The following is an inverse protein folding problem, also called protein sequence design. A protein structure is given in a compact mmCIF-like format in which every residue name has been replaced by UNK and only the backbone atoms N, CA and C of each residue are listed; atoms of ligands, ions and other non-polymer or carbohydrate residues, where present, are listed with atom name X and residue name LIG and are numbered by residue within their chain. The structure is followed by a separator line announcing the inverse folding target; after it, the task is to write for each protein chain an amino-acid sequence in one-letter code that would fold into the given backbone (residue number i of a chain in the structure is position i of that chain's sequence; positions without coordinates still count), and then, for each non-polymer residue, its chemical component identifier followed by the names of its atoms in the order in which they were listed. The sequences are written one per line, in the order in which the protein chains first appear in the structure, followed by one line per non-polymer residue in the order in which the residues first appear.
data_IF_348280010018
#
_entry.id   IF_348280010018
#
_cell.length_a   1.000
_cell.length_b   1.000
_cell.length_c   1.000
_cell.angle_alpha   90.00
_cell.angle_beta   90.00
_cell.angle_gamma   90.00
#
_symmetry.space_group_name_H-M   'P 1'
#
loop_
_entity.id
_entity.type
_entity.pdbx_description
1 polymer ?
#
# COMPACT_ATOMS: atom_id res chain seq x y z
N UNK A 1 4.94 -22.05 15.35
CA UNK A 1 5.04 -22.65 13.98
C UNK A 1 4.58 -21.24 12.84
N UNK A 2 5.44 -20.97 11.94
CA UNK A 2 4.87 -19.83 11.06
C UNK A 2 3.44 -20.30 10.46
N UNK A 3 2.54 -19.37 9.85
CA UNK A 3 1.31 -19.44 9.07
C UNK A 3 0.61 -18.26 8.40
N UNK A 4 1.04 -18.39 7.27
CA UNK A 4 0.38 -17.10 6.39
C UNK A 4 -1.12 -17.07 6.81
N UNK A 5 -1.38 -15.78 6.88
CA UNK A 5 -2.42 -15.45 7.01
C UNK A 5 -3.37 -15.75 5.22
N UNK A 6 -4.93 -15.55 5.42
CA UNK A 6 -5.99 -15.79 4.33
C UNK A 6 -5.57 -14.39 3.70
N UNK A 7 -5.82 -14.27 2.40
CA UNK A 7 -5.84 -12.84 1.87
C UNK A 7 -7.67 -13.01 1.65
N UNK A 8 -8.32 -13.49 2.05
CA UNK A 8 -9.61 -13.49 2.04
C UNK A 8 -10.01 -12.92 3.58
N UNK A 9 -10.94 -11.57 3.81
CA UNK A 9 -11.15 -11.39 4.84
C UNK A 9 -12.40 -9.89 4.81
N UNK A 10 -13.17 -9.70 5.82
CA UNK A 10 -14.36 -9.35 5.77
C UNK A 10 -14.58 -7.76 5.32
N UNK A 11 -13.41 -6.68 5.79
CA UNK A 11 -13.40 -5.71 5.95
C UNK A 11 -11.87 -5.48 5.96
N UNK A 12 -11.76 -3.92 5.63
CA UNK A 12 -10.34 -3.50 6.18
C UNK A 12 -10.09 -3.10 7.50
N UNK A 13 -10.48 -3.51 8.56
CA UNK A 13 -10.45 -3.77 9.56
C UNK A 13 -9.52 -4.90 9.85
N UNK A 14 -10.07 -5.94 9.00
CA UNK A 14 -9.59 -7.23 9.60
C UNK A 14 -7.86 -7.66 8.60
N UNK A 15 -7.62 -6.68 7.81
CA UNK A 15 -6.63 -6.81 6.93
C UNK A 15 -5.54 -6.88 7.60
N UNK A 16 -4.19 -8.08 7.78
CA UNK A 16 -3.34 -8.65 8.14
C UNK A 16 -2.33 -8.54 6.94
N UNK A 17 -1.42 -7.40 7.43
CA UNK A 17 -0.86 -7.25 6.14
C UNK A 17 0.45 -6.82 7.18
N UNK A 18 1.20 -7.58 8.07
CA UNK A 18 2.09 -7.78 8.83
C UNK A 18 3.09 -8.82 8.87
N UNK A 19 4.62 -8.72 8.84
CA UNK A 19 5.27 -9.58 9.18
C UNK A 19 5.19 -10.34 10.96
N UNK A 20 5.41 -11.58 11.21
CA UNK A 20 5.86 -11.97 12.64
C UNK A 20 4.75 -11.25 13.60
N UNK A 21 3.77 -11.33 13.10
CA UNK A 21 2.83 -10.46 13.90
C UNK A 21 1.73 -11.07 14.25
N UNK A 22 0.47 -10.67 15.50
CA UNK A 22 -0.12 -11.03 16.21
C UNK A 22 -1.61 -9.89 15.84
N UNK A 23 -2.64 -11.01 16.19
CA UNK A 23 -3.85 -10.25 16.12
C UNK A 23 -4.48 -10.33 17.36
N UNK A 24 -4.97 -9.25 18.00
CA UNK A 24 -6.14 -9.13 19.18
C UNK A 24 -7.30 -8.74 18.42
N UNK A 25 -8.58 -9.61 19.23
CA UNK A 25 -9.92 -8.84 19.02
C UNK A 25 -10.66 -9.19 20.37
N UNK A 26 -11.49 -7.86 20.96
CA UNK A 26 -12.38 -8.17 21.94
C UNK A 26 -12.18 -6.89 22.42
N UNK A 27 -12.84 -6.46 23.68
CA UNK A 27 -13.17 -5.13 24.31
C UNK A 27 -11.82 -4.20 23.44
N UNK A 28 -12.27 -3.07 23.64
CA UNK A 28 -10.99 -1.75 23.16
C UNK A 28 -9.87 -2.00 24.14
N UNK A 29 -8.67 -1.95 23.79
CA UNK A 29 -7.57 -1.53 24.65
C UNK A 29 -6.63 -0.60 24.35
N UNK A 30 -5.95 -0.10 24.86
CA UNK A 30 -4.94 0.26 25.08
C UNK A 30 -3.39 -0.05 24.97
N UNK A 31 -3.24 -1.17 25.30
CA UNK A 31 -1.88 -1.96 25.21
C UNK A 31 -2.20 -3.39 24.78
N UNK A 32 -1.17 -3.89 23.63
CA UNK A 32 -1.04 -4.97 23.09
C UNK A 32 -0.09 -5.45 23.54
N UNK A 33 0.19 -7.04 24.09
CA UNK A 33 0.71 -7.91 25.08
C UNK A 33 1.65 -8.89 24.14
N UNK A 34 2.35 -9.50 24.75
CA UNK A 34 2.55 -11.17 23.85
C UNK A 34 3.42 -10.77 22.43
N UNK A 35 3.63 -10.02 22.53
CA UNK A 35 5.14 -9.10 21.61
C UNK A 35 6.58 -9.84 21.80
N UNK A 36 6.91 -10.21 22.68
CA UNK A 36 8.23 -10.96 23.37
C UNK A 36 9.03 -11.18 22.03
N UNK A 37 8.57 -11.79 20.86
CA UNK A 37 9.43 -12.33 19.49
C UNK A 37 10.02 -10.38 18.99
N UNK A 38 9.26 -9.77 19.50
CA UNK A 38 9.63 -8.88 18.35
C UNK A 38 10.26 -7.40 19.53
N UNK A 39 10.66 -7.92 20.83
CA UNK A 39 10.99 -7.16 21.49
C UNK A 39 12.24 -6.37 21.10
N UNK A 40 12.20 -4.80 21.15
CA UNK A 40 12.85 -3.78 20.68
C UNK A 40 13.18 -3.53 19.18
N UNK A 41 12.47 -4.14 18.89
CA UNK A 41 12.02 -3.98 17.41
C UNK A 41 10.59 -2.56 16.84
N UNK A 42 10.84 -1.89 15.73
CA UNK A 42 9.89 -1.30 15.59
C UNK A 42 8.62 -1.88 14.97
N UNK A 43 7.23 -1.93 15.00
CA UNK A 43 6.45 -2.78 14.21
C UNK A 43 5.29 -1.60 14.23
N UNK A 44 4.76 -1.52 12.88
CA UNK A 44 3.29 -1.12 12.61
C UNK A 44 2.01 -1.95 13.44
N UNK A 45 0.86 -1.26 13.73
CA UNK A 45 -0.41 -1.56 13.72
C UNK A 45 -0.91 -1.58 12.75
N UNK A 46 -2.03 -2.09 12.94
CA UNK A 46 -3.44 -1.95 12.22
C UNK A 46 -4.53 -1.96 13.44
N UNK A 47 -5.26 -0.62 13.75
CA UNK A 47 -6.27 -0.72 14.96
C UNK A 47 -7.23 -0.08 14.34
N UNK A 48 -8.14 -0.95 14.37
CA UNK A 48 -10.08 -0.52 14.03
C UNK A 48 -9.65 -0.42 12.96
N UNK A 49 -8.61 -0.53 11.71
CA UNK A 49 -8.56 -0.16 10.61
C UNK A 49 -8.14 1.08 10.32
N UNK A 50 -7.09 1.61 11.44
CA UNK A 50 -6.52 2.88 11.15
C UNK A 50 -4.48 2.26 11.59
N UNK A 51 -3.92 2.88 10.69
CA UNK A 51 -2.46 2.32 10.61
C UNK A 51 -2.29 3.30 12.10
N UNK A 52 -1.42 2.51 12.78
CA UNK A 52 -0.61 3.47 13.54
C UNK A 52 0.58 2.97 13.81
N UNK A 53 1.89 3.93 13.25
CA UNK A 53 3.42 3.58 13.22
C UNK A 53 3.95 3.78 13.95
N UNK A 54 5.46 3.76 14.20
CA UNK A 54 6.59 4.39 15.16
C UNK A 54 6.06 3.19 16.65
N UNK A 55 5.59 1.93 16.56
CA UNK A 55 5.48 1.59 17.90
C UNK A 55 6.52 1.23 18.04
N UNK A 56 7.42 1.12 19.02
CA UNK A 56 8.75 -0.02 19.67
C UNK A 56 7.77 -0.75 20.58
N UNK A 57 8.36 -2.07 20.51
CA UNK A 57 8.12 -2.98 21.71
C UNK A 57 8.98 -2.70 22.69
N UNK A 58 8.01 -2.84 24.02
CA UNK A 58 9.00 -2.78 25.20
C UNK A 58 8.30 -3.85 26.18
N UNK A 59 8.80 -4.39 26.96
CA UNK A 59 8.48 -5.76 27.69
C UNK A 59 7.00 -6.55 27.41
N UNK A 60 7.55 -7.09 26.03
CA UNK A 60 6.41 -7.89 24.77
C UNK A 60 5.55 -7.02 24.80
N UNK A 61 5.08 -5.57 25.07
CA UNK A 61 3.75 -5.17 24.48
C UNK A 61 4.11 -3.89 23.80
N UNK A 62 2.89 -3.31 22.98
CA UNK A 62 2.94 -2.23 22.84
C UNK A 62 1.95 -0.92 22.91
N UNK A 63 1.77 0.20 23.34
CA UNK A 63 0.67 1.02 23.28
C UNK A 63 0.08 1.62 22.57
N UNK A 64 -1.07 1.65 22.25
CA UNK A 64 -2.02 2.35 20.83
C UNK A 64 -2.25 3.96 21.33
N UNK A 65 -2.26 4.62 20.54
CA UNK A 65 -2.49 5.93 21.17
C UNK A 65 -4.44 6.37 21.36
N UNK A 66 -4.83 5.27 20.53
CA UNK A 66 -6.27 5.03 21.11
C UNK A 66 -6.35 3.61 21.35
N UNK A 67 -7.87 3.57 22.02
CA UNK A 67 -8.85 2.28 22.48
C UNK A 67 -8.77 1.52 21.00
N UNK A 68 -8.76 0.37 20.75
CA UNK A 68 -9.23 -0.68 19.72
C UNK A 68 -8.94 -1.67 20.19
N UNK A 69 -10.71 -2.17 19.46
CA UNK A 69 -11.30 -3.76 19.31
C UNK A 69 -10.59 -4.53 19.13
N UNK A 70 -9.84 -4.15 17.30
CA UNK A 70 -9.24 -5.30 16.25
C UNK A 70 -7.97 -4.78 15.99
N UNK A 71 -7.03 -5.65 16.46
CA UNK A 71 -5.58 -4.68 16.35
C UNK A 71 -4.92 -5.85 15.44
N UNK A 72 -3.96 -5.63 14.57
CA UNK A 72 -2.90 -6.59 13.93
C UNK A 72 -1.49 -5.78 13.88
N UNK A 73 -0.99 -6.78 14.82
CA UNK A 73 0.36 -5.61 14.87
C UNK A 73 2.13 -6.53 14.54
N UNK A 74 2.94 -5.94 13.77
CA UNK A 74 3.87 -6.81 13.71
C UNK A 74 5.14 -5.97 13.08
N UNK A 75 5.90 -6.38 12.50
CA UNK A 75 6.64 -5.82 11.69
C UNK A 75 6.24 -5.68 10.19
N UNK A 76 6.87 -4.18 9.72
CA UNK A 76 6.19 -3.80 8.52
C UNK A 76 7.00 -4.27 7.12
N UNK A 77 6.80 -4.59 6.86
CA UNK A 77 6.98 -5.34 5.57
C UNK A 77 6.77 -4.05 3.83
N UNK A 78 7.91 -3.54 3.07
CA UNK A 78 7.49 -3.10 1.80
C UNK A 78 6.92 -3.56 0.39
N UNK A 79 5.68 -3.91 0.14
CA UNK A 79 5.35 -4.27 -0.66
C UNK A 79 5.88 -3.57 -1.93
N UNK A 80 6.30 -3.80 -3.12
CA UNK A 80 6.92 -3.06 -4.50
C UNK A 80 6.34 -4.33 -5.29
N UNK A 81 6.00 -3.29 -6.59
CA UNK A 81 5.34 -3.77 -7.94
C UNK A 81 5.71 -2.83 -8.67
N UNK A 82 7.24 -3.13 -9.87
CA UNK A 82 7.98 -2.57 -10.96
C UNK A 82 7.19 -3.17 -12.06
N UNK A 83 6.89 -2.13 -13.40
CA UNK A 83 5.98 -2.55 -14.37
C UNK A 83 7.29 -2.62 -15.56
N UNK A 84 7.19 -3.36 -16.38
CA UNK A 84 8.02 -4.13 -17.71
C UNK A 84 8.51 -2.20 -18.32
N UNK A 85 9.53 -2.02 -18.72
CA UNK A 85 9.89 -0.60 -19.59
C UNK A 85 8.55 -0.88 -20.38
N UNK A 86 8.01 0.60 -20.67
CA UNK A 86 6.98 1.05 -22.06
C UNK A 86 7.48 0.61 -23.44
N UNK A 87 6.97 -0.48 -23.60
CA UNK A 87 7.69 -0.69 -25.10
C UNK A 87 6.13 -0.45 -26.52
N UNK A 88 6.38 0.94 -27.34
CA UNK A 88 5.14 1.09 -28.27
C UNK A 88 5.74 -0.07 -28.96
N UNK A 89 4.97 -0.79 -29.83
CA UNK A 89 4.73 -1.23 -30.94
C UNK A 89 4.97 -0.31 -32.30
N UNK A 90 5.20 -0.65 -33.77
CA UNK A 90 5.28 0.04 -34.63
C UNK A 90 4.27 0.64 -35.58
N UNK A 91 2.90 0.34 -34.73
CA UNK A 91 1.55 0.36 -35.06
C UNK A 91 0.71 2.01 -34.67
N UNK A 92 1.57 2.77 -34.37
CA UNK A 92 1.26 4.34 -35.14
C UNK A 92 1.42 4.62 -35.71
N UNK A 93 0.94 5.43 -36.60
CA UNK A 93 1.26 6.34 -37.64
C UNK A 93 2.21 7.53 -37.49
N UNK A 94 3.53 7.48 -36.97
CA UNK A 94 3.81 8.26 -35.61
C UNK A 94 5.15 7.81 -35.07
N UNK A 95 4.59 6.20 -34.98
CA UNK A 95 5.30 5.45 -34.33
C UNK A 95 6.66 6.02 -32.96
N UNK A 96 6.58 6.09 -31.77
CA UNK A 96 7.71 6.14 -30.87
C UNK A 96 9.02 5.70 -31.12
N UNK A 97 10.07 5.70 -31.61
CA UNK A 97 10.97 4.86 -32.13
C UNK A 97 11.68 4.39 -31.23
N UNK A 98 12.16 3.08 -30.91
CA UNK A 98 13.14 2.58 -30.19
C UNK A 98 14.02 3.70 -29.52
N UNK A 99 13.99 3.88 -28.29
CA UNK A 99 15.05 4.50 -27.76
C UNK A 99 14.62 6.24 -27.70
N UNK A 100 13.56 6.48 -28.48
CA UNK A 100 13.06 8.00 -28.00
C UNK A 100 12.50 8.41 -26.75
N UNK A 101 13.15 9.08 -26.04
CA UNK A 101 12.14 9.38 -24.40
C UNK A 101 10.96 9.65 -24.35
N UNK A 102 10.59 8.55 -23.19
CA UNK A 102 8.77 9.28 -23.07
C UNK A 102 8.97 9.48 -21.46
N UNK A 103 7.86 9.99 -20.72
CA UNK A 103 7.12 10.72 -19.88
C UNK A 103 5.46 9.88 -19.36
N UNK A 104 6.04 8.82 -17.98
CA UNK A 104 4.76 8.46 -17.47
C UNK A 104 3.99 9.83 -16.79
N UNK A 105 3.37 10.28 -17.40
CA UNK A 105 2.69 11.44 -16.33
C UNK A 105 1.22 11.11 -15.42
N UNK A 106 0.47 10.03 -15.35
CA UNK A 106 -0.13 9.16 -14.45
C UNK A 106 -0.16 7.48 -14.92
N UNK A 107 -0.78 7.12 -13.80
CA UNK A 107 -1.27 5.74 -14.02
C UNK A 107 -2.78 5.54 -13.77
N UNK A 108 -3.58 4.84 -14.33
CA UNK A 108 -4.67 4.29 -14.28
C UNK A 108 -4.78 2.74 -13.77
N UNK A 109 -5.43 2.33 -12.76
CA UNK A 109 -5.20 1.27 -12.30
C UNK A 109 -6.72 0.67 -12.07
N UNK A 110 -7.10 -0.93 -12.27
CA UNK A 110 -8.32 -1.17 -11.18
C UNK A 110 -7.67 -2.06 -10.37
N UNK A 111 -8.27 -1.35 -9.57
CA UNK A 111 -7.75 -1.84 -8.16
C UNK A 111 -8.92 -3.20 -7.17
N UNK A 112 -8.71 -3.90 -6.33
CA UNK A 112 -10.01 -4.54 -5.70
C UNK A 112 -9.52 -4.36 -4.58
N UNK A 113 -10.72 -3.56 -3.03
CA UNK A 113 -10.41 -3.97 -1.72
C UNK A 113 -8.75 -3.59 -1.29
N UNK A 114 -8.33 -2.46 -2.00
CA UNK A 114 -7.53 -1.39 -1.57
C UNK A 114 -7.34 -0.36 -1.02
N UNK A 115 -6.45 -0.09 -0.08
CA UNK A 115 -6.52 0.93 0.54
C UNK A 115 -4.97 1.59 0.32
N UNK A 116 -4.84 2.75 0.35
CA UNK A 116 -3.34 3.45 0.16
C UNK A 116 -2.43 2.88 -1.23
N UNK A 117 -2.05 3.72 -1.86
CA UNK A 117 -0.34 3.15 -2.51
C UNK A 117 0.20 4.27 -2.64
N UNK A 118 1.25 4.07 -2.95
CA UNK A 118 2.71 5.34 -3.22
C UNK A 118 2.64 4.63 -4.81
N UNK A 119 2.61 5.84 -6.03
CA UNK A 119 3.09 5.31 -7.34
C UNK A 119 3.76 6.41 -8.11
N UNK A 120 4.98 6.41 -8.82
CA UNK A 120 5.55 7.04 -9.56
C UNK A 120 7.01 6.41 -10.26
N UNK A 121 8.08 6.94 -10.71
CA UNK A 121 8.90 6.59 -11.71
C UNK A 121 10.17 5.82 -11.21
N UNK A 122 10.76 5.85 -10.18
CA UNK A 122 11.29 5.23 -9.19
C UNK A 122 11.17 5.65 -7.63
N UNK A 123 11.88 5.01 -6.73
CA UNK A 123 11.48 4.82 -5.51
C UNK A 123 11.61 6.55 -4.76
N UNK A 124 12.64 7.41 -5.43
CA UNK A 124 12.78 8.80 -5.11
C UNK A 124 11.68 9.41 -5.38
N UNK A 125 11.15 9.18 -6.47
CA UNK A 125 9.82 10.32 -7.27
C UNK A 125 8.52 9.39 -7.08
N UNK A 126 8.26 8.92 -6.30
CA UNK A 126 6.85 8.57 -5.32
C UNK A 126 6.12 9.08 -4.81
N UNK A 127 4.62 9.22 -5.35
CA UNK A 127 3.51 10.19 -5.00
C UNK A 127 2.65 9.02 -4.32
N UNK A 128 1.83 9.76 -2.97
CA UNK A 128 0.98 9.19 -2.22
C UNK A 128 -0.65 9.18 -3.08
N UNK A 129 -0.91 8.07 -3.54
CA UNK A 129 -2.67 8.29 -4.19
C UNK A 129 -3.69 8.59 -2.84
N UNK A 130 -3.95 9.82 -2.81
CA UNK A 130 -4.84 10.10 -1.28
C UNK A 130 -6.41 9.62 -1.89
N UNK A 131 -6.66 8.59 -1.46
CA UNK A 131 -7.92 8.12 -1.67
C UNK A 131 -9.07 9.01 -1.07
N UNK A 132 -10.09 9.62 -1.60
CA UNK A 132 -11.32 10.37 -1.76
C UNK A 132 -12.03 9.41 -0.81
N UNK A 133 -12.68 10.30 0.75
CA UNK A 133 -13.52 9.42 1.45
C UNK A 133 -14.53 9.75 1.85
N UNK A 134 -15.73 9.80 2.20
CA UNK A 134 -17.07 10.44 2.66
C UNK A 134 -16.92 9.79 4.18
N UNK A 135 -16.44 8.98 4.55
CA UNK A 135 -16.47 8.29 5.83
C UNK A 135 -16.82 9.57 7.08
N UNK A 136 -17.83 9.39 8.24
CA UNK A 136 -17.96 9.78 9.15
C UNK A 136 -16.53 9.91 10.22
N UNK A 137 -16.89 11.21 11.16
CA UNK A 137 -15.65 11.01 11.83
C UNK A 137 -15.12 9.58 12.82
N UNK A 138 -14.19 9.18 12.75
CA UNK A 138 -13.24 8.02 12.93
C UNK A 138 -13.80 6.81 12.90
N UNK A 139 -14.67 6.74 11.95
CA UNK A 139 -14.85 5.49 10.85
C UNK A 139 -13.22 5.15 10.31
N UNK A 140 -13.14 4.55 9.87
CA UNK A 140 -12.04 3.41 8.97
C UNK A 140 -12.37 3.75 7.61
N UNK A 141 -11.55 4.40 6.87
CA UNK A 141 -11.53 4.68 5.68
C UNK A 141 -12.22 2.97 4.68
N UNK A 142 -12.75 3.14 4.16
CA UNK A 142 -13.17 2.01 3.30
C UNK A 142 -12.42 1.51 1.77
N UNK A 143 -12.24 0.54 1.41
CA UNK A 143 -11.23 0.02 0.71
C UNK A 143 -12.23 -0.03 -0.42
N UNK A 144 -11.06 0.68 -1.71
CA UNK A 144 -11.38 0.75 -3.11
C UNK A 144 -12.23 -0.21 -3.93
N UNK A 145 -12.81 -0.60 -4.72
CA UNK A 145 -13.11 -1.45 -5.50
C UNK A 145 -13.30 -0.34 -7.02
N UNK A 146 -12.47 -1.16 -7.97
CA UNK A 146 -13.27 -0.17 -9.32
C UNK A 146 -11.72 0.69 -9.44
N UNK A 147 -11.97 1.72 -10.68
CA UNK A 147 -11.18 2.05 -11.27
C UNK A 147 -10.59 3.72 -10.45
N UNK A 148 -9.12 3.55 -10.41
CA UNK A 148 -8.60 4.79 -9.87
C UNK A 148 -7.55 5.34 -10.87
N UNK A 149 -7.50 6.72 -10.79
CA UNK A 149 -6.12 7.48 -11.89
C UNK A 149 -5.56 8.34 -11.07
N UNK A 150 -4.21 8.03 -10.88
CA UNK A 150 -2.97 8.36 -10.12
C UNK A 150 -2.24 9.28 -11.05
N UNK A 151 -2.21 10.86 -10.70
CA UNK A 151 -0.82 11.77 -11.81
C UNK A 151 0.40 11.37 -10.55
N UNK A 152 0.89 10.92 -11.55
CA UNK A 152 2.86 10.81 -10.97
C UNK A 152 3.56 11.98 -11.47
N UNK A 153 5.14 12.18 -10.72
CA UNK A 153 6.03 12.79 -11.25
C UNK A 153 7.02 11.41 -12.15
N UNK A 154 6.59 11.92 -13.82
CA UNK A 154 7.43 10.95 -14.56
C UNK A 154 8.81 11.87 -14.63
N UNK A 155 9.12 10.87 -15.27
CA UNK A 155 10.80 11.69 -15.53
C UNK A 155 11.13 10.90 -17.21
N UNK A 156 11.69 11.57 -17.76
CA UNK A 156 11.99 11.53 -19.37
C UNK A 156 12.91 9.99 -19.16
N UNK A 157 12.55 9.00 -20.04
CA UNK A 157 13.51 7.82 -19.83
C UNK A 157 12.89 7.24 -20.88
N UNK A 158 14.50 6.72 -22.19
CA UNK A 158 13.87 5.64 -23.12
C UNK A 158 12.62 4.39 -22.51
N UNK A 159 13.25 3.92 -21.24
CA UNK A 159 13.10 3.19 -20.68
C UNK A 159 12.29 3.15 -19.11
N UNK A 160 10.95 4.15 -19.53
CA UNK A 160 10.30 4.30 -18.38
C UNK A 160 9.54 3.01 -17.45
N UNK A 161 9.30 3.33 -16.69
CA UNK A 161 8.90 2.03 -15.69
C UNK A 161 7.40 3.18 -14.84
N UNK A 162 6.72 2.03 -14.12
CA UNK A 162 6.12 2.21 -12.82
C UNK A 162 6.57 1.28 -11.97
N UNK A 163 6.30 2.06 -10.52
CA UNK A 163 7.10 1.83 -9.72
C UNK A 163 5.54 2.25 -9.01
N UNK A 164 4.92 1.06 -8.35
CA UNK A 164 4.04 1.18 -6.93
C UNK A 164 4.53 0.67 -5.68
N UNK A 165 4.30 1.23 -4.76
CA UNK A 165 4.44 0.45 -3.50
C UNK A 165 3.15 0.73 -2.69
N UNK A 166 3.40 -0.23 -1.29
CA UNK A 166 2.30 -0.32 -0.25
C UNK A 166 3.12 -0.44 0.93
N UNK A 167 3.29 0.67 1.69
CA UNK A 167 4.04 0.35 3.22
C UNK A 167 3.38 0.35 4.38
N UNK A 168 2.01 0.27 4.26
CA UNK A 168 1.15 0.07 5.27
C UNK A 168 0.97 -1.28 5.21
N UNK A 169 0.04 -1.60 6.61
CA UNK A 169 -0.36 -2.83 6.58
C UNK A 169 -1.34 -2.97 5.94
N UNK A 170 -2.22 -2.29 4.83
CA UNK A 170 -3.07 -2.33 3.96
C UNK A 170 -3.02 -3.18 3.09
N UNK A 171 -4.09 -3.86 2.33
CA UNK A 171 -4.58 -4.60 1.20
C UNK A 171 -4.25 -3.32 -0.26
N UNK A 172 -2.90 -4.02 -1.00
CA UNK A 172 -3.27 -3.70 -2.15
C UNK A 172 -3.50 -4.71 -3.26
N UNK A 173 -4.63 -4.86 -3.88
CA UNK A 173 -4.88 -5.94 -4.96
C UNK A 173 -4.47 -5.23 -6.40
N UNK A 174 -3.78 -5.08 -7.21
CA UNK A 174 -3.73 -4.24 -8.60
C UNK A 174 -4.44 -5.46 -9.57
N UNK A 175 -5.44 -5.22 -9.75
CA UNK A 175 -6.16 -6.19 -11.33
C UNK A 175 -5.40 -6.10 -12.82
N UNK A 176 -5.53 -4.72 -13.08
CA UNK A 176 -4.92 -3.92 -13.70
C UNK A 176 -4.07 -2.33 -13.70
N UNK A 177 -3.32 -2.18 -14.77
CA UNK A 177 -2.24 -1.16 -14.84
C UNK A 177 -2.16 -0.90 -16.23
N UNK A 178 -2.85 0.70 -16.43
CA UNK A 178 -2.49 1.10 -17.36
C UNK A 178 -1.35 2.74 -17.70
N UNK A 179 -0.43 2.47 -17.63
CA UNK A 179 0.36 4.18 -17.55
C UNK A 179 -0.17 4.78 -18.61
N UNK A 180 -0.24 6.12 -18.84
CA UNK A 180 -0.75 7.44 -19.09
C UNK A 180 1.07 8.29 -19.24
N UNK A 181 1.21 7.95 -20.93
CA UNK A 181 2.21 8.58 -21.13
C UNK A 181 2.23 9.99 -21.92
N UNK A 182 3.05 11.03 -22.27
CA UNK A 182 3.68 11.33 -23.32
C UNK A 182 4.46 11.72 -24.02
N UNK A 183 4.30 11.10 -25.32
CA UNK A 183 5.39 11.20 -26.39
C UNK A 183 5.15 12.61 -27.13
N UNK A 184 6.76 13.34 -27.31
CA UNK A 184 6.65 14.74 -27.85
C UNK A 184 6.48 14.34 -29.40
#
# INVERSE_FOLDING_TARGET
MERLASRVFQDGRHAFFVDCGLSYQGEPIRAVGNLHHLEGKEVVALADGNVVRGLIVSDGEVKLPRMASIVHVGLPYLSKIESLPLSFGAQTTGGAAPGRPKQITGVTMKVQETRGLWAGSDADHLDEYKQRSMEGWGEPVRLTTGVISHRIRGSWRPESTVLIQQRDPLPMTILTLTPETIIP
#
